data_IF_870929428638
#
_entry.id   IF_870929428638
#
_cell.length_a   1.000
_cell.length_b   1.000
_cell.length_c   1.000
_cell.angle_alpha   90.00
_cell.angle_beta   90.00
_cell.angle_gamma   90.00
#
_symmetry.space_group_name_H-M   'P 1'
#
loop_
_entity.id
_entity.type
_entity.pdbx_description
1 polymer ?
#
# COMPACT_ATOMS: atom_id res chain seq x y z
N UNK A 1 20.56 -0.36 -14.43
CA UNK A 1 20.48 0.84 -13.42
C UNK A 1 19.42 2.15 -14.09
N UNK A 2 18.20 2.59 -14.32
CA UNK A 2 17.79 3.59 -15.15
C UNK A 2 18.44 4.77 -14.90
N UNK A 3 18.03 6.03 -15.55
CA UNK A 3 19.08 7.27 -15.38
C UNK A 3 17.85 7.99 -15.10
N UNK A 4 17.59 8.86 -14.64
CA UNK A 4 16.90 10.31 -13.85
C UNK A 4 16.23 11.00 -15.53
N UNK A 5 17.47 11.21 -16.25
CA UNK A 5 17.09 12.26 -17.40
C UNK A 5 16.63 11.54 -18.59
N UNK A 6 16.12 10.02 -18.17
CA UNK A 6 15.38 9.31 -19.40
C UNK A 6 14.02 9.25 -19.04
N UNK A 7 13.52 10.07 -17.58
CA UNK A 7 11.99 10.00 -17.25
C UNK A 7 11.48 11.11 -17.24
N UNK A 8 9.77 11.40 -18.40
CA UNK A 8 8.86 12.31 -18.91
C UNK A 8 8.30 12.19 -17.70
N UNK A 9 9.11 13.70 -16.59
CA UNK A 9 8.27 14.54 -16.17
C UNK A 9 8.56 16.07 -15.94
N UNK A 10 8.15 16.25 -15.62
CA UNK A 10 8.12 18.35 -15.30
C UNK A 10 9.98 18.33 -14.58
N UNK A 11 10.49 19.28 -15.06
CA UNK A 11 11.87 19.27 -14.69
C UNK A 11 11.90 19.66 -13.39
N UNK A 12 11.29 20.74 -13.39
CA UNK A 12 11.11 21.36 -11.62
C UNK A 12 10.59 20.79 -10.26
N UNK A 13 9.72 19.85 -10.55
CA UNK A 13 8.97 18.91 -9.53
C UNK A 13 9.90 17.27 -9.59
N UNK A 14 10.67 17.26 -10.32
CA UNK A 14 11.97 16.02 -10.34
C UNK A 14 13.07 17.02 -10.03
N UNK A 15 13.52 17.50 -9.98
CA UNK A 15 14.67 18.67 -9.21
C UNK A 15 14.56 18.80 -7.58
N UNK A 16 13.39 18.82 -7.41
CA UNK A 16 12.44 19.37 -6.10
C UNK A 16 12.35 18.26 -5.77
N UNK A 17 11.70 16.52 -6.16
CA UNK A 17 11.91 15.29 -5.42
C UNK A 17 13.26 14.90 -5.00
N UNK A 18 14.20 15.16 -6.05
CA UNK A 18 15.67 14.84 -6.08
C UNK A 18 16.25 15.35 -4.74
N UNK A 19 16.15 16.62 -5.21
CA UNK A 19 16.78 17.47 -3.13
C UNK A 19 15.94 17.10 -2.41
N UNK A 20 14.63 16.96 -1.75
CA UNK A 20 14.30 16.89 -0.93
C UNK A 20 14.35 14.93 -0.30
N UNK A 21 14.51 13.85 -1.19
CA UNK A 21 14.99 13.09 -1.00
C UNK A 21 16.20 12.72 -0.39
N UNK A 22 17.63 13.74 -1.14
CA UNK A 22 19.15 13.80 -0.71
C UNK A 22 18.95 14.35 0.70
N UNK A 23 17.95 15.43 1.31
CA UNK A 23 18.21 16.02 2.20
C UNK A 23 17.84 14.94 3.65
N UNK A 24 16.68 14.31 3.28
CA UNK A 24 16.30 13.48 4.18
C UNK A 24 17.31 12.37 4.30
N UNK A 25 18.27 12.27 3.53
CA UNK A 25 19.47 11.26 3.60
C UNK A 25 20.44 11.39 4.89
N UNK A 26 20.94 13.28 5.06
CA UNK A 26 21.42 14.10 5.44
C UNK A 26 21.32 13.50 6.76
N UNK A 27 22.78 13.38 7.36
CA UNK A 27 22.60 13.03 9.08
C UNK A 27 22.54 14.47 10.25
N UNK A 28 22.93 15.38 9.62
CA UNK A 28 22.62 16.65 10.07
C UNK A 28 20.95 17.00 10.57
N UNK A 29 20.56 16.28 9.02
CA UNK A 29 18.68 16.62 9.44
C UNK A 29 18.35 15.88 10.24
N UNK A 30 18.57 14.43 10.32
CA UNK A 30 18.44 13.22 11.01
C UNK A 30 18.59 13.68 12.86
N UNK A 31 19.97 14.33 12.97
CA UNK A 31 19.55 14.35 14.14
C UNK A 31 19.04 15.31 14.70
N UNK A 32 18.55 16.40 14.00
CA UNK A 32 17.51 17.85 14.57
C UNK A 32 16.46 17.04 14.62
N UNK A 33 15.89 16.32 14.09
CA UNK A 33 14.64 15.60 14.20
C UNK A 33 14.74 14.94 15.37
N UNK A 34 15.58 13.80 15.77
CA UNK A 34 15.96 13.45 16.56
C UNK A 34 16.13 14.51 18.11
N UNK A 35 16.78 15.43 17.86
CA UNK A 35 16.63 16.52 18.96
C UNK A 35 15.61 16.85 19.22
N UNK A 36 14.65 17.09 18.34
CA UNK A 36 13.44 17.95 18.49
C UNK A 36 12.00 16.82 18.77
N UNK A 37 12.26 15.30 19.03
CA UNK A 37 11.08 14.51 19.02
C UNK A 37 10.57 14.01 17.90
N UNK A 38 10.65 14.48 17.09
CA UNK A 38 9.41 14.14 15.95
C UNK A 38 10.23 13.09 15.02
N UNK A 39 9.61 12.04 14.97
CA UNK A 39 9.58 10.90 14.05
C UNK A 39 10.05 11.03 12.64
N UNK A 40 11.22 10.42 12.80
CA UNK A 40 12.05 10.84 10.84
C UNK A 40 11.35 9.71 9.76
N UNK A 41 10.18 10.08 9.41
CA UNK A 41 9.28 9.27 8.32
C UNK A 41 9.20 10.07 7.08
N UNK A 42 9.66 9.18 5.91
CA UNK A 42 9.73 10.55 4.63
C UNK A 42 9.25 9.53 3.35
N UNK A 43 8.25 10.04 2.97
CA UNK A 43 6.96 9.40 1.75
C UNK A 43 6.48 10.09 0.65
N UNK A 44 6.58 9.22 -0.07
CA UNK A 44 5.73 10.03 -1.45
C UNK A 44 4.99 9.56 -2.32
N UNK A 45 3.52 10.29 -2.87
CA UNK A 45 2.95 9.46 -3.34
C UNK A 45 3.12 10.51 -5.11
N UNK A 46 3.35 9.03 -5.62
CA UNK A 46 3.27 9.83 -6.92
C UNK A 46 1.93 9.18 -7.75
N UNK A 47 1.12 10.11 -8.21
CA UNK A 47 0.17 9.60 -8.75
C UNK A 47 -0.31 10.44 -10.44
N UNK A 48 -0.95 9.75 -11.06
CA UNK A 48 -1.30 10.09 -12.62
C UNK A 48 -1.73 8.90 -13.62
N UNK A 49 -1.91 9.07 -15.00
CA UNK A 49 -2.12 8.26 -15.87
C UNK A 49 -1.35 6.74 -15.32
N UNK A 50 -1.68 5.74 -16.06
CA UNK A 50 -0.81 4.70 -16.61
C UNK A 50 -0.33 5.26 -17.22
N UNK A 51 1.27 4.71 -17.07
CA UNK A 51 2.84 4.81 -18.34
C UNK A 51 3.31 6.11 -18.31
N UNK A 52 3.44 6.62 -17.23
CA UNK A 52 3.62 8.16 -16.92
C UNK A 52 4.84 7.73 -16.16
N UNK A 53 5.37 6.61 -15.92
CA UNK A 53 6.94 6.28 -15.73
C UNK A 53 6.93 6.70 -13.65
N UNK A 54 5.68 6.56 -13.09
CA UNK A 54 5.63 6.42 -11.78
C UNK A 54 6.83 5.18 -11.43
N UNK A 55 6.40 3.78 -11.34
CA UNK A 55 7.86 2.77 -11.11
C UNK A 55 8.69 3.39 -11.53
N UNK A 56 8.94 3.36 -12.64
CA UNK A 56 10.29 4.08 -12.84
C UNK A 56 11.26 5.15 -12.76
N UNK A 57 10.77 6.15 -11.66
CA UNK A 57 10.89 6.89 -11.36
C UNK A 57 11.58 6.66 -9.81
N UNK A 58 10.26 5.75 -9.26
CA UNK A 58 11.14 5.38 -8.09
C UNK A 58 12.22 4.23 -7.95
N UNK A 59 12.97 3.52 -9.07
CA UNK A 59 13.73 2.74 -9.61
C UNK A 59 14.97 3.26 -10.03
N UNK A 60 14.69 4.70 -10.72
CA UNK A 60 15.70 5.47 -10.91
C UNK A 60 16.30 6.63 -9.71
N UNK A 61 15.10 7.40 -8.77
CA UNK A 61 15.69 7.67 -7.19
C UNK A 61 16.11 7.08 -6.47
N UNK A 62 15.93 5.99 -6.44
CA UNK A 62 17.11 4.54 -5.55
C UNK A 62 17.67 4.33 -5.95
N UNK A 63 18.37 4.26 -7.47
CA UNK A 63 19.83 3.95 -7.98
C UNK A 63 20.67 5.30 -7.70
N UNK A 64 19.92 6.43 -7.84
CA UNK A 64 20.53 7.88 -7.71
C UNK A 64 20.92 7.76 -6.07
N UNK A 65 19.80 7.65 -5.23
CA UNK A 65 20.40 7.66 -3.93
C UNK A 65 21.21 6.33 -3.18
N UNK A 66 21.78 5.52 -4.24
CA UNK A 66 21.79 4.22 -3.56
C UNK A 66 21.99 3.17 -2.99
N UNK A 67 20.48 3.21 -2.68
CA UNK A 67 19.61 2.60 -2.30
C UNK A 67 18.57 1.30 -2.72
N UNK A 68 19.09 0.02 -1.73
CA UNK A 68 18.17 -0.75 -2.26
C UNK A 68 16.82 -0.81 -2.65
N UNK A 69 15.91 -0.91 -3.49
CA UNK A 69 14.57 -1.46 -3.99
C UNK A 69 13.57 -2.37 -3.77
N UNK A 70 12.75 -2.22 -2.94
CA UNK A 70 11.53 -3.33 -2.66
C UNK A 70 10.28 -2.93 -3.24
N UNK A 71 9.60 -3.55 -3.68
CA UNK A 71 8.21 -3.65 -4.49
C UNK A 71 7.43 -4.57 -3.97
N UNK A 72 6.17 -3.36 -3.39
CA UNK A 72 5.32 -4.05 -2.42
C UNK A 72 4.03 -4.28 -3.62
N UNK A 73 3.40 -5.50 -4.05
CA UNK A 73 2.04 -5.27 -5.22
C UNK A 73 1.11 -5.56 -3.88
N UNK A 74 0.60 -4.89 -3.80
CA UNK A 74 -0.76 -5.05 -2.94
C UNK A 74 -1.88 -5.80 -3.70
N UNK A 75 -2.36 -5.74 -5.07
CA UNK A 75 -3.06 -6.50 -5.54
C UNK A 75 -2.60 -7.54 -5.63
N UNK A 76 -2.09 -8.35 -5.66
CA UNK A 76 -1.57 -10.15 -5.39
C UNK A 76 -2.55 -10.83 -4.73
N UNK A 77 -2.66 -10.35 -3.40
CA UNK A 77 -4.46 -10.81 -2.62
C UNK A 77 -3.69 -11.97 -2.00
N UNK A 78 -2.05 -11.67 -1.68
CA UNK A 78 -1.84 -13.17 -1.02
C UNK A 78 -0.86 -12.21 0.11
N UNK A 79 -0.99 -10.97 0.49
CA UNK A 79 -0.69 -10.35 1.82
C UNK A 79 -1.31 -9.81 2.24
N UNK A 80 -1.51 -9.73 3.71
CA UNK A 80 -2.11 -9.85 5.02
C UNK A 80 -1.54 -8.50 5.62
N UNK A 81 -2.20 -7.58 6.94
CA UNK A 81 -1.77 -6.62 7.63
C UNK A 81 -0.71 -7.17 8.62
N UNK A 82 -0.57 -8.52 8.84
CA UNK A 82 0.20 -9.30 9.46
C UNK A 82 1.29 -9.75 9.06
N UNK A 83 1.52 -10.12 7.41
CA UNK A 83 2.83 -10.27 6.85
C UNK A 83 2.74 -8.73 6.52
N UNK A 84 2.60 -8.07 5.88
CA UNK A 84 3.03 -6.45 5.31
C UNK A 84 3.59 -5.86 7.07
N UNK A 85 2.97 -5.99 8.15
CA UNK A 85 4.25 -5.82 9.76
C UNK A 85 5.47 -6.31 9.39
N UNK A 86 5.62 -7.59 8.96
CA UNK A 86 6.85 -8.47 9.17
C UNK A 86 7.61 -7.95 8.21
N UNK A 87 7.39 -7.71 6.55
CA UNK A 87 7.83 -7.00 6.15
C UNK A 87 8.63 -5.95 5.73
N UNK A 88 7.98 -4.74 6.53
CA UNK A 88 8.47 -3.92 7.13
C UNK A 88 9.90 -4.10 8.16
N UNK A 89 9.56 -4.74 9.20
CA UNK A 89 10.15 -5.23 10.43
C UNK A 89 11.62 -5.92 9.97
N UNK A 90 11.47 -6.60 8.52
CA UNK A 90 12.82 -6.81 8.03
C UNK A 90 13.54 -6.25 6.95
N UNK A 91 13.30 -5.08 6.48
CA UNK A 91 13.78 -4.43 5.42
C UNK A 91 15.04 -3.42 6.15
N UNK A 92 16.43 -2.98 5.44
CA UNK A 92 16.93 -2.49 6.04
C UNK A 92 17.01 -1.03 6.20
N UNK A 93 17.90 -0.48 6.72
CA UNK A 93 17.74 0.99 7.38
C UNK A 93 17.80 1.99 6.12
N UNK A 94 18.68 1.33 5.36
CA UNK A 94 18.57 2.72 3.81
C UNK A 94 17.90 1.71 3.06
N UNK A 95 17.02 2.09 2.74
CA UNK A 95 16.26 1.67 1.37
C UNK A 95 15.30 2.00 1.13
N UNK A 96 14.87 2.01 -0.50
CA UNK A 96 13.41 2.52 -0.80
C UNK A 96 12.42 1.40 -1.19
N UNK A 97 11.35 1.71 -0.33
CA UNK A 97 10.48 0.63 -0.23
C UNK A 97 9.19 1.30 -1.27
N UNK A 98 8.57 0.96 -2.64
CA UNK A 98 7.76 1.33 -3.54
C UNK A 98 6.33 0.18 -3.43
N UNK A 99 5.08 0.66 -2.52
CA UNK A 99 3.74 0.05 -3.03
C UNK A 99 3.40 1.01 -4.40
N UNK A 100 3.12 -0.26 -4.73
CA UNK A 100 2.18 -0.09 -6.05
C UNK A 100 1.03 -0.18 -6.46
N UNK A 101 0.30 0.57 -7.11
CA UNK A 101 -1.43 1.10 -7.46
C UNK A 101 -2.02 0.19 -6.06
N UNK A 102 -2.00 1.58 -5.00
CA UNK A 102 -2.36 1.64 -4.02
C UNK A 102 -4.03 1.49 -3.88
N UNK A 103 -4.73 2.18 -5.11
CA UNK A 103 -6.13 2.47 -5.47
C UNK A 103 -5.88 0.76 -5.58
N UNK A 104 -5.90 0.12 -6.57
CA UNK A 104 -6.21 -1.41 -6.78
C UNK A 104 -6.57 -2.04 -5.65
N UNK A 105 -5.95 -1.95 -4.83
CA UNK A 105 -5.66 -2.68 -3.59
C UNK A 105 -7.05 -2.52 -2.69
N UNK A 106 -7.75 -1.43 -2.92
CA UNK A 106 -8.83 -1.38 -2.06
C UNK A 106 -8.90 -0.21 -0.97
N UNK A 107 -7.41 -0.09 -0.78
CA UNK A 107 -7.31 1.09 0.13
C UNK A 107 -7.70 1.94 -0.01
N UNK A 108 -8.65 2.78 0.48
CA UNK A 108 -9.58 3.66 0.08
C UNK A 108 -11.06 3.55 0.38
N UNK A 109 -11.46 2.49 0.21
CA UNK A 109 -12.87 1.94 -0.15
C UNK A 109 -13.28 1.64 1.39
N UNK A 110 -13.88 2.62 2.18
CA UNK A 110 -15.01 1.74 3.34
C UNK A 110 -15.56 0.57 2.49
N UNK A 111 -15.36 -0.19 3.26
CA UNK A 111 -16.26 -1.15 2.86
C UNK A 111 -17.46 -1.72 3.70
N UNK A 112 -18.56 -0.46 3.01
CA UNK A 112 -19.63 -0.52 3.84
C UNK A 112 -19.82 -1.88 4.19
N UNK A 113 -20.44 -2.71 5.17
CA UNK A 113 -20.64 -3.83 5.82
C UNK A 113 -21.96 -4.05 4.69
N UNK A 114 -21.43 -4.64 3.83
CA UNK A 114 -23.27 -5.33 2.94
C UNK A 114 -23.67 -5.87 3.84
N UNK A 115 -24.90 -5.08 4.31
CA UNK A 115 -25.75 -5.62 5.40
C UNK A 115 -25.97 -6.81 4.27
N UNK A 116 -25.66 -7.72 5.27
CA UNK A 116 -26.60 -9.61 4.72
C UNK A 116 -28.14 -9.20 4.63
N UNK A 117 -28.42 -9.08 3.87
CA UNK A 117 -29.58 -9.07 3.07
C UNK A 117 -30.11 -10.47 3.18
N UNK A 118 -30.60 -10.82 4.95
CA UNK A 118 -30.93 -12.00 5.30
C UNK A 118 -32.16 -12.13 4.30
N UNK A 119 -31.83 -13.57 3.56
CA UNK A 119 -33.25 -13.68 2.69
C UNK A 119 -34.31 -13.56 3.93
N UNK A 120 -35.92 -12.79 3.24
CA UNK A 120 -36.80 -12.49 4.19
C UNK A 120 -36.80 -14.60 3.44
N UNK A 121 -37.06 -15.50 4.61
CA UNK A 121 -37.74 -16.60 4.38
C UNK A 121 -39.08 -16.48 4.77
N UNK A 122 -40.14 -16.67 3.81
CA UNK A 122 -41.81 -16.67 4.60
C UNK A 122 -41.79 -17.47 5.67
N UNK A 123 -42.72 -17.62 6.43
CA UNK A 123 -42.09 -18.28 7.30
C UNK A 123 -43.33 -19.24 6.65
N UNK A 124 -44.14 -19.48 5.75
CA UNK A 124 -45.78 -20.25 5.63
C UNK A 124 -45.13 -21.23 4.31
N UNK A 125 -43.64 -21.85 4.51
CA UNK A 125 -43.35 -23.34 3.38
C UNK A 125 -42.98 -24.11 4.73
N UNK A 126 -43.83 -24.82 5.45
CA UNK A 126 -43.41 -25.79 6.34
C UNK A 126 -44.19 -26.96 6.14
N UNK A 127 -44.01 -27.68 5.03
CA UNK A 127 -44.52 -28.74 4.62
C UNK A 127 -43.22 -29.89 4.38
N UNK A 128 -43.76 -30.71 5.14
CA UNK A 128 -42.67 -31.85 5.25
C UNK A 128 -42.80 -32.73 3.64
N UNK A 129 -41.17 -32.60 3.49
CA UNK A 129 -41.06 -34.43 3.22
C UNK A 129 -39.16 -34.49 3.62
N UNK A 130 -38.71 -34.98 4.47
CA UNK A 130 -37.48 -35.81 4.86
C UNK A 130 -37.00 -36.45 3.63
N UNK A 131 -35.88 -36.47 3.16
CA UNK A 131 -35.23 -36.87 1.71
C UNK A 131 -34.10 -36.91 2.30
N UNK A 132 -33.12 -37.77 2.82
CA UNK A 132 -31.25 -38.02 3.82
C UNK A 132 -30.98 -37.94 2.27
N UNK A 133 -30.13 -36.83 0.95
CA UNK A 133 -29.66 -37.35 0.24
C UNK A 133 -30.03 -35.63 -0.35
N UNK A 134 -28.66 -34.89 -0.19
CA UNK A 134 -28.07 -33.77 -0.74
C UNK A 134 -26.77 -33.50 -0.60
N UNK A 135 -25.68 -34.31 -0.65
CA UNK A 135 -24.44 -34.87 -0.40
C UNK A 135 -23.34 -33.92 -1.55
N UNK A 136 -23.95 -32.83 -2.48
CA UNK A 136 -23.78 -32.60 -3.48
C UNK A 136 -23.87 -30.57 -3.95
N UNK A 137 -24.07 -29.89 -2.87
CA UNK A 137 -23.97 -28.58 -3.31
C UNK A 137 -23.42 -27.57 -2.38
N UNK A 138 -22.41 -27.83 -1.79
CA UNK A 138 -21.95 -26.67 -0.56
C UNK A 138 -20.24 -26.48 -1.07
N UNK A 139 -19.76 -26.77 -2.60
CA UNK A 139 -18.41 -26.78 -2.65
C UNK A 139 -18.25 -25.60 -3.48
N UNK A 140 -18.94 -24.76 -3.01
CA UNK A 140 -18.86 -22.99 -4.27
C UNK A 140 -19.04 -22.52 -2.93
N UNK A 141 -18.80 -21.72 -1.91
CA UNK A 141 -18.50 -20.34 -1.55
C UNK A 141 -17.73 -20.40 0.16
N UNK A 142 -16.55 -21.33 -0.33
CA UNK A 142 -14.94 -21.09 0.30
C UNK A 142 -14.02 -20.02 -0.98
N UNK A 143 -15.10 -19.15 -1.27
CA UNK A 143 -13.98 -17.95 -1.92
C UNK A 143 -13.39 -17.16 -0.89
N UNK A 144 -12.87 -17.71 -0.53
CA UNK A 144 -11.67 -17.16 0.70
C UNK A 144 -11.56 -15.62 0.35
N UNK A 145 -12.46 -14.74 1.22
CA UNK A 145 -12.15 -13.55 1.41
C UNK A 145 -10.75 -13.42 1.34
N UNK A 146 -10.00 -13.00 0.14
CA UNK A 146 -8.37 -12.81 0.05
C UNK A 146 -8.42 -11.48 1.41
N UNK A 147 -8.08 -11.92 2.22
CA UNK A 147 -8.03 -10.64 3.61
C UNK A 147 -7.36 -9.45 3.17
N UNK A 148 -8.14 -8.90 2.06
CA UNK A 148 -7.27 -7.41 1.64
C UNK A 148 -6.76 -6.50 2.51
N UNK A 149 -5.74 -6.04 2.23
CA UNK A 149 -4.88 -4.91 3.02
C UNK A 149 -5.81 -4.07 3.10
N UNK A 150 -5.56 -3.54 4.25
CA UNK A 150 -6.67 -2.10 5.00
C UNK A 150 -5.90 -1.04 4.70
N UNK A 151 -6.20 0.14 4.35
CA UNK A 151 -5.25 1.54 4.61
C UNK A 151 -5.06 1.62 6.23
N UNK A 152 -6.11 1.24 7.03
CA UNK A 152 -5.20 0.80 8.56
C UNK A 152 -3.91 0.54 8.86
N UNK A 153 -4.03 -0.64 8.10
CA UNK A 153 -3.24 -2.20 8.18
C UNK A 153 -1.61 -1.64 7.49
N UNK A 154 -1.70 -0.68 6.03
CA UNK A 154 -0.59 0.10 5.98
C UNK A 154 -0.16 0.61 6.81
N UNK A 155 -0.82 1.96 7.18
CA UNK A 155 -0.77 2.79 8.04
C UNK A 155 0.32 2.39 9.56
N UNK A 156 -0.52 1.44 9.89
CA UNK A 156 0.22 0.80 11.14
C UNK A 156 1.14 -0.05 11.05
N UNK A 157 1.43 -0.24 9.69
CA UNK A 157 2.96 -1.01 9.51
C UNK A 157 3.80 0.26 8.98
N UNK A 158 3.73 1.55 8.85
CA UNK A 158 4.32 2.39 8.61
C UNK A 158 4.55 3.44 9.88
N UNK A 159 3.35 4.04 10.55
CA UNK A 159 3.58 4.80 11.70
C UNK A 159 3.98 3.90 12.78
N UNK A 160 3.39 2.65 13.12
CA UNK A 160 4.09 2.02 14.24
C UNK A 160 5.11 1.20 13.59
N UNK A 161 6.07 1.32 15.29
CA UNK A 161 7.49 1.12 15.09
C UNK A 161 8.03 -0.35 14.45
N UNK A 162 7.42 -0.91 13.37
CA UNK A 162 7.92 -1.43 12.31
C UNK A 162 9.42 -0.80 11.04
N UNK A 163 8.18 0.13 10.78
CA UNK A 163 9.24 0.56 9.33
C UNK A 163 10.61 1.70 9.99
N UNK A 164 11.27 0.99 9.93
CA UNK A 164 12.97 1.54 10.46
C UNK A 164 13.03 3.07 9.97
N UNK A 165 13.27 3.72 10.98
CA UNK A 165 14.36 5.47 10.36
C UNK A 165 14.72 5.22 9.21
N UNK A 166 15.10 5.68 8.40
CA UNK A 166 15.93 5.86 7.27
C UNK A 166 15.77 5.14 6.19
N UNK A 167 14.08 4.29 5.86
CA UNK A 167 13.66 4.23 5.06
C UNK A 167 12.86 4.87 4.54
N UNK A 168 13.23 5.37 2.94
CA UNK A 168 12.34 5.96 2.22
C UNK A 168 10.94 5.66 1.89
N UNK A 169 10.05 6.05 1.81
CA UNK A 169 8.44 5.20 1.31
C UNK A 169 7.97 5.86 -0.13
N UNK A 170 8.02 5.14 -1.07
CA UNK A 170 6.84 5.77 -1.91
C UNK A 170 5.61 4.85 -2.51
N UNK A 171 4.80 5.68 -3.02
CA UNK A 171 3.43 5.18 -3.06
C UNK A 171 2.82 5.40 -4.50
N UNK A 172 2.32 4.77 -5.10
CA UNK A 172 1.99 4.92 -6.44
C UNK A 172 0.73 5.22 -6.61
N UNK A 173 -0.25 5.60 -7.43
CA UNK A 173 -1.98 5.68 -7.66
C UNK A 173 -2.27 6.46 -8.64
N UNK A 174 -3.13 5.89 -9.24
CA UNK A 174 -3.54 5.82 -10.86
C UNK A 174 -4.55 6.94 -10.53
N UNK A 175 -5.78 6.53 -9.14
CA UNK A 175 -6.79 7.97 -8.61
C UNK A 175 -6.44 7.93 -7.57
N UNK A 176 -5.82 9.22 -7.53
CA UNK A 176 -5.44 9.99 -5.77
C UNK A 176 -6.72 10.42 -5.29
N UNK A 177 -8.13 10.96 -5.96
CA UNK A 177 -9.06 10.85 -5.10
C UNK A 177 -10.08 10.13 -4.92
N UNK A 178 -9.29 8.71 -5.27
CA UNK A 178 -9.81 7.47 -4.37
C UNK A 178 -9.51 7.42 -3.11
N UNK A 179 -8.46 7.60 -2.75
CA UNK A 179 -8.02 7.47 -1.12
C UNK A 179 -8.37 8.89 -0.45
N UNK A 180 -8.45 7.53 0.81
CA UNK A 180 -9.15 8.70 2.05
C UNK A 180 -8.18 9.96 1.82
N UNK A 181 -9.06 11.17 2.28
CA UNK A 181 -8.67 12.05 2.85
C UNK A 181 -7.82 12.68 3.44
N UNK A 182 -7.60 11.84 4.84
CA UNK A 182 -6.26 11.20 5.42
C UNK A 182 -5.57 10.90 4.69
N UNK A 183 -5.13 10.93 3.69
CA UNK A 183 -3.61 10.58 3.15
C UNK A 183 -3.16 11.65 1.90
N UNK A 184 -3.92 12.64 1.95
CA UNK A 184 -3.61 13.80 1.39
C UNK A 184 -3.62 14.76 1.88
#
# INVERSE_FOLDING_TARGET
>A
MRRLDIIDMDEVTKADVVRDAEYYYIQESRSYFADCGISYHHSYLFYGPSGTGKSSFSAALAGYLGCDIYHINLASGNINDSALHRLFLGLPRKCVVVIEDIDSAGIGREQVPQEDQARFMDPLELDLDFNPGFDQMNRKWNKSSSVAITLSGLLNAIDGNAFQEGGLLIMTSKHPDALDEALT
#
